data_IF_416073874451
#
_entry.id   IF_416073874451
#
_cell.length_a   1.000
_cell.length_b   1.000
_cell.length_c   1.000
_cell.angle_alpha   90.00
_cell.angle_beta   90.00
_cell.angle_gamma   90.00
#
_symmetry.space_group_name_H-M   'P 1'
#
loop_
_entity.id
_entity.type
_entity.pdbx_description
1 polymer ?
#
# COMPACT_ATOMS: atom_id res chain seq x y z
N UNK A 1 -3.24 -10.28 21.66
CA UNK A 1 -4.29 -10.06 20.20
C UNK A 1 -2.65 -9.86 19.14
N UNK A 2 -2.51 -10.96 18.10
CA UNK A 2 -0.87 -10.89 17.84
C UNK A 2 -1.58 -10.49 16.09
N UNK A 3 -2.98 -10.93 15.69
CA UNK A 3 -3.03 -11.01 14.20
C UNK A 3 -4.26 -10.05 13.64
N UNK A 4 -4.22 -8.58 14.04
CA UNK A 4 -5.05 -7.86 13.75
C UNK A 4 -4.23 -6.85 12.78
N UNK A 5 -4.19 -6.60 11.06
CA UNK A 5 -4.34 -6.14 9.90
C UNK A 5 -5.91 -5.48 9.83
N UNK A 6 -5.36 -3.90 9.97
CA UNK A 6 -6.57 -2.88 9.78
C UNK A 6 -6.39 -1.93 8.26
N UNK A 7 -7.29 -2.21 7.28
CA UNK A 7 -6.68 -1.57 5.77
C UNK A 7 -8.16 -1.07 5.93
N UNK A 8 -8.04 0.57 4.89
CA UNK A 8 -9.05 0.84 4.55
C UNK A 8 -8.75 1.51 3.25
N UNK A 9 -9.16 0.97 2.07
CA UNK A 9 -9.53 1.03 0.41
C UNK A 9 -10.52 2.05 -0.11
N UNK A 10 -9.62 3.05 -0.74
CA UNK A 10 -11.17 4.09 -1.38
C UNK A 10 -10.98 4.11 -2.74
N UNK A 11 -11.95 4.05 -3.56
CA UNK A 11 -11.21 4.35 -4.72
C UNK A 11 -12.37 5.40 -5.34
N UNK A 12 -12.33 6.86 -5.48
CA UNK A 12 -13.28 7.43 -5.60
C UNK A 12 -13.46 7.71 -6.96
N UNK A 13 -12.70 6.90 -8.05
CA UNK A 13 -13.06 6.89 -9.68
C UNK A 13 -12.30 5.48 -9.61
N UNK A 14 -12.96 4.98 -10.81
CA UNK A 14 -12.58 3.21 -11.23
C UNK A 14 -11.31 3.09 -11.54
N UNK A 15 -10.41 4.33 -11.87
CA UNK A 15 -9.04 4.14 -12.51
C UNK A 15 -8.44 4.72 -11.30
N UNK A 16 -8.40 5.07 -9.62
CA UNK A 16 -8.14 5.93 -8.81
C UNK A 16 -7.87 5.14 -7.56
N UNK A 17 -7.35 4.71 -6.91
CA UNK A 17 -7.19 3.74 -5.55
C UNK A 17 -6.59 4.74 -4.18
N UNK A 18 -6.78 4.49 -3.21
CA UNK A 18 -5.91 5.40 -2.45
C UNK A 18 -6.15 4.02 -0.95
N UNK A 19 -4.93 3.76 -0.63
CA UNK A 19 -5.04 2.83 0.83
C UNK A 19 -4.30 3.53 1.52
N UNK A 20 -5.04 2.89 2.84
CA UNK A 20 -4.38 3.11 4.21
C UNK A 20 -4.24 2.21 4.98
N UNK A 21 -3.37 1.57 5.78
CA UNK A 21 -3.12 0.26 6.86
C UNK A 21 -1.84 0.44 7.62
N UNK A 22 -3.25 -0.11 9.06
CA UNK A 22 -2.31 -0.01 10.20
C UNK A 22 -2.39 -1.34 10.36
N UNK A 23 -1.22 -1.62 11.24
CA UNK A 23 -0.49 -3.66 11.12
C UNK A 23 -0.48 -3.23 13.02
N UNK A 24 -0.88 -3.50 13.72
CA UNK A 24 -1.04 -3.82 15.09
C UNK A 24 0.08 -4.41 15.52
N UNK A 25 0.28 -5.12 15.25
CA UNK A 25 1.47 -6.93 15.21
C UNK A 25 2.80 -5.96 15.38
N UNK A 26 3.07 -5.13 14.05
CA UNK A 26 4.28 -4.40 13.86
C UNK A 26 4.67 -3.07 15.59
N UNK A 27 3.65 -2.87 15.33
CA UNK A 27 3.34 -1.89 16.83
C UNK A 27 3.84 -2.36 18.11
N UNK A 28 3.60 -3.53 18.38
CA UNK A 28 4.08 -4.42 19.48
C UNK A 28 5.23 -5.07 20.05
N UNK A 29 5.33 -5.67 18.41
CA UNK A 29 7.06 -5.94 18.28
C UNK A 29 8.36 -4.91 18.04
N UNK A 30 8.02 -3.65 17.84
CA UNK A 30 8.95 -2.27 18.27
C UNK A 30 8.64 -1.48 18.91
N UNK A 31 7.42 -1.15 19.98
CA UNK A 31 7.52 -0.03 20.63
C UNK A 31 8.90 -0.32 21.56
N UNK A 32 9.53 0.76 21.42
CA UNK A 32 10.63 1.20 22.67
C UNK A 32 9.99 2.50 23.03
N UNK A 33 9.55 2.84 24.59
CA UNK A 33 9.02 3.34 24.88
C UNK A 33 9.77 5.10 24.74
N UNK A 34 10.66 5.24 24.16
CA UNK A 34 11.91 6.39 24.33
C UNK A 34 11.36 7.19 23.35
N UNK A 35 10.36 7.06 22.32
CA UNK A 35 10.09 8.11 20.53
C UNK A 35 8.69 7.70 20.22
N UNK A 36 8.16 8.38 20.24
CA UNK A 36 7.00 8.94 19.47
C UNK A 36 7.04 8.61 17.97
N UNK A 37 7.31 7.39 17.20
CA UNK A 37 6.77 7.43 15.87
C UNK A 37 5.50 6.36 16.08
N UNK A 38 5.01 6.54 14.66
CA UNK A 38 3.67 5.64 14.75
C UNK A 38 4.13 4.23 13.55
N UNK A 39 4.98 3.29 14.23
CA UNK A 39 4.91 2.26 13.68
C UNK A 39 4.14 1.23 13.57
N UNK A 40 4.02 0.88 11.89
CA UNK A 40 3.04 0.08 11.66
C UNK A 40 1.91 0.80 11.12
N UNK A 41 1.82 1.42 10.64
CA UNK A 41 1.16 3.25 9.74
C UNK A 41 1.87 2.77 8.24
N UNK A 42 0.93 2.65 7.40
CA UNK A 42 1.30 2.59 5.79
C UNK A 42 -0.07 3.41 5.25
N UNK A 43 0.29 3.62 3.91
CA UNK A 43 -0.35 4.82 2.98
C UNK A 43 0.03 4.53 1.58
N UNK A 44 -1.14 4.52 0.81
CA UNK A 44 -0.27 4.65 -0.45
C UNK A 44 -1.63 4.48 -1.71
N UNK A 45 -1.00 5.15 -2.64
CA UNK A 45 -2.28 5.44 -3.83
C UNK A 45 -2.00 4.78 -5.01
N UNK A 46 -2.70 4.84 -6.21
CA UNK A 46 -2.52 3.98 -7.46
C UNK A 46 -3.39 4.35 -8.41
N UNK A 47 -2.97 4.49 -9.33
CA UNK A 47 -3.82 4.89 -10.69
C UNK A 47 -3.56 4.28 -12.00
N UNK A 48 -4.61 3.97 -12.32
CA UNK A 48 -4.44 3.06 -13.71
C UNK A 48 -4.46 3.94 -14.61
N UNK A 49 -3.82 3.68 -15.68
CA UNK A 49 -3.89 4.69 -17.31
C UNK A 49 -3.37 3.49 -18.07
N UNK A 50 -5.19 3.21 -18.69
CA UNK A 50 -5.94 2.26 -19.39
C UNK A 50 -5.15 0.68 -19.37
N UNK A 51 -3.88 0.45 -19.41
CA UNK A 51 -3.67 -0.75 -19.45
C UNK A 51 -2.59 -0.92 -18.27
N UNK A 52 -2.18 -0.07 -17.82
CA UNK A 52 -0.85 0.70 -16.68
C UNK A 52 -1.29 0.60 -15.94
N UNK A 53 -1.15 0.18 -14.31
CA UNK A 53 -1.45 0.18 -13.01
C UNK A 53 -0.05 0.67 -12.22
N UNK A 54 0.28 1.75 -11.83
CA UNK A 54 1.19 2.91 -11.24
C UNK A 54 0.71 2.65 -9.62
N UNK A 55 1.37 2.16 -8.66
CA UNK A 55 0.90 1.95 -7.15
C UNK A 55 2.38 2.64 -6.51
N UNK A 56 2.01 3.82 -5.92
CA UNK A 56 3.01 4.17 -5.09
C UNK A 56 2.93 3.50 -3.04
N UNK A 57 3.55 3.23 -2.44
CA UNK A 57 3.00 2.73 -1.16
C UNK A 57 4.08 3.24 -0.48
N UNK A 58 3.61 4.01 0.87
CA UNK A 58 4.72 4.56 1.93
C UNK A 58 4.68 3.12 3.27
N UNK A 59 5.48 2.87 3.45
CA UNK A 59 5.17 2.20 5.24
C UNK A 59 5.91 2.21 6.14
N UNK A 60 5.81 2.84 6.80
CA UNK A 60 6.51 3.34 8.14
C UNK A 60 6.81 1.54 8.91
N UNK A 61 7.95 0.87 8.12
CA UNK A 61 8.36 -0.10 8.88
C UNK A 61 9.46 0.09 10.13
N UNK A 62 10.31 0.90 10.74
CA UNK A 62 11.34 0.74 11.57
C UNK A 62 11.55 2.34 11.85
N UNK A 63 12.70 2.22 12.68
CA UNK A 63 13.47 3.83 13.44
C UNK A 63 14.33 3.95 12.28
N UNK A 64 14.76 3.51 11.37
CA UNK A 64 15.33 4.18 10.25
C UNK A 64 15.02 4.82 9.06
N UNK A 65 13.55 4.65 9.07
CA UNK A 65 12.74 5.52 7.94
C UNK A 65 11.54 4.55 7.32
N UNK A 66 10.72 5.80 6.85
CA UNK A 66 9.62 4.82 6.24
C UNK A 66 10.01 4.22 4.54
N UNK A 67 9.21 3.20 4.36
CA UNK A 67 9.89 2.59 3.11
C UNK A 67 8.98 3.41 2.10
N UNK A 68 9.46 3.58 0.64
CA UNK A 68 8.67 4.56 -0.54
C UNK A 68 9.10 3.05 -1.43
N UNK A 69 7.56 2.49 -1.63
CA UNK A 69 7.05 1.34 -2.64
C UNK A 69 6.88 2.23 -4.14
N UNK A 70 7.82 1.85 -5.29
CA UNK A 70 6.77 2.42 -6.31
C UNK A 70 6.34 0.87 -7.17
N UNK A 71 5.40 0.94 -7.57
CA UNK A 71 5.19 -0.66 -8.64
C UNK A 71 4.36 -0.43 -9.55
N UNK A 72 4.66 -1.05 -10.88
CA UNK A 72 4.10 -0.62 -12.54
C UNK A 72 3.84 -2.31 -12.45
N UNK A 73 2.33 -2.37 -12.62
CA UNK A 73 1.88 -3.73 -13.56
C UNK A 73 1.25 -3.17 -14.76
N UNK A 74 1.09 -4.08 -15.44
CA UNK A 74 0.37 -4.10 -17.01
C UNK A 74 -0.17 -5.27 -17.10
N UNK A 75 -0.89 -5.20 -17.91
CA UNK A 75 -1.67 -6.96 -17.96
C UNK A 75 -1.80 -7.03 -19.48
N UNK A 76 -0.99 -7.91 -19.97
CA UNK A 76 -0.40 -8.35 -20.82
C UNK A 76 -1.38 -9.06 -21.86
N UNK A 77 -2.33 -9.72 -21.23
CA UNK A 77 -3.63 -10.29 -21.91
C UNK A 77 -4.74 -9.06 -22.63
N UNK A 78 -4.33 -7.96 -22.18
CA UNK A 78 -5.19 -7.20 -22.53
C UNK A 78 -5.12 -6.23 -23.75
N UNK A 79 -3.83 -6.70 -24.17
CA UNK A 79 -3.09 -6.30 -25.93
C UNK A 79 -3.43 -7.24 -26.80
N UNK A 80 -3.59 -8.61 -26.53
CA UNK A 80 -4.05 -9.62 -27.88
C UNK A 80 -5.84 -9.42 -27.19
N UNK A 81 -5.93 -8.89 -28.25
CA UNK A 81 -7.91 -8.04 -28.61
C UNK A 81 -7.96 -9.57 -29.48
N UNK A 82 -8.35 -10.47 -28.81
CA UNK A 82 -9.11 -11.49 -29.81
C UNK A 82 -10.41 -11.16 -30.78
N UNK A 83 -9.42 -11.54 -31.72
CA UNK A 83 -10.63 -10.67 -33.26
C UNK A 83 -11.58 -12.26 -33.49
N UNK A 84 -12.46 -11.98 -33.28
CA UNK A 84 -13.63 -12.84 -33.33
C UNK A 84 -14.01 -12.17 -34.80
#
# INVERSE_FOLDING_TARGET
MRHIIIGLEFSPIKNLYVRAGYNYRRRQEMIIESRTAMPGFSWGFGVKISKFYINYGRATYHLAGASDHISISTNLDSFYKKQN
#
